data_IF_122527093989
#
_entry.id   IF_122527093989
#
_cell.length_a   1.000
_cell.length_b   1.000
_cell.length_c   1.000
_cell.angle_alpha   90.00
_cell.angle_beta   90.00
_cell.angle_gamma   90.00
#
_symmetry.space_group_name_H-M   'P 1'
#
loop_
_entity.id
_entity.type
_entity.pdbx_description
1 polymer ?
#
# COMPACT_ATOMS: atom_id res chain seq x y z
N UNK A 1 -0.09 17.41 -24.91
CA UNK A 1 0.13 17.33 -23.26
C UNK A 1 -0.39 16.07 -22.97
N UNK A 2 -1.74 15.26 -23.60
CA UNK A 2 -2.23 13.97 -23.11
C UNK A 2 -0.80 13.07 -23.06
N UNK A 3 -0.39 12.61 -24.31
CA UNK A 3 0.65 11.50 -24.22
C UNK A 3 1.51 11.51 -22.79
N UNK A 4 1.98 12.71 -22.67
CA UNK A 4 3.04 12.42 -21.40
C UNK A 4 2.14 12.51 -20.22
N UNK A 5 1.26 13.10 -19.92
CA UNK A 5 0.22 12.62 -19.03
C UNK A 5 0.14 11.41 -18.75
N UNK A 6 -0.42 10.58 -19.46
CA UNK A 6 -0.95 8.90 -20.09
C UNK A 6 0.48 8.14 -19.07
N UNK A 7 1.77 8.50 -19.91
CA UNK A 7 2.94 7.54 -19.86
C UNK A 7 3.30 7.62 -18.17
N UNK A 8 3.14 9.22 -17.90
CA UNK A 8 3.45 9.43 -16.14
C UNK A 8 2.53 8.34 -15.22
N UNK A 9 1.22 8.38 -15.62
CA UNK A 9 -0.06 7.28 -15.18
C UNK A 9 0.36 6.08 -15.21
N UNK A 10 0.96 5.87 -16.02
CA UNK A 10 0.90 4.05 -16.64
C UNK A 10 2.15 3.72 -15.63
N UNK A 11 3.30 4.74 -15.58
CA UNK A 11 4.28 4.62 -14.90
C UNK A 11 4.26 4.28 -13.68
N UNK A 12 3.67 5.19 -13.07
CA UNK A 12 2.78 4.69 -11.51
C UNK A 12 2.29 4.04 -11.11
N UNK A 13 1.35 3.60 -12.06
CA UNK A 13 0.20 2.39 -12.02
C UNK A 13 1.33 1.71 -11.97
N UNK A 14 2.01 1.30 -12.99
CA UNK A 14 3.45 0.11 -13.03
C UNK A 14 3.95 -0.28 -11.38
N UNK A 15 4.61 1.24 -11.40
CA UNK A 15 5.65 1.12 -9.82
C UNK A 15 4.58 0.53 -8.30
N UNK A 16 3.20 1.56 -8.54
CA UNK A 16 2.43 1.03 -7.37
C UNK A 16 2.03 -0.31 -7.35
N UNK A 17 1.41 -0.94 -8.78
CA UNK A 17 1.31 -2.84 -8.46
C UNK A 17 2.36 -3.72 -7.82
N UNK A 18 3.90 -3.02 -8.58
CA UNK A 18 4.95 -3.86 -8.34
C UNK A 18 5.16 -3.42 -6.60
N UNK A 19 5.13 -2.57 -6.14
CA UNK A 19 5.47 -2.46 -4.79
C UNK A 19 4.54 -3.07 -4.03
N UNK A 20 2.92 -3.23 -4.49
CA UNK A 20 1.97 -3.97 -4.06
C UNK A 20 2.18 -5.50 -4.03
N UNK A 21 2.76 -5.87 -5.16
CA UNK A 21 3.37 -7.56 -5.20
C UNK A 21 4.23 -7.50 -3.93
N UNK A 22 5.03 -6.26 -4.07
CA UNK A 22 6.63 -6.65 -3.28
C UNK A 22 5.92 -6.70 -1.82
N UNK A 23 5.02 -5.96 -1.48
CA UNK A 23 4.92 -5.55 0.33
C UNK A 23 4.55 -7.09 0.54
N UNK A 24 2.83 -7.78 -0.24
CA UNK A 24 2.08 -8.90 -0.01
C UNK A 24 3.29 -10.31 -0.14
N UNK A 25 4.31 -10.11 -0.49
CA UNK A 25 5.76 -11.01 0.09
C UNK A 25 5.87 -11.05 1.38
N UNK A 26 5.65 -9.98 1.75
CA UNK A 26 6.33 -9.56 3.57
C UNK A 26 5.06 -9.35 4.32
N UNK A 27 4.58 -10.52 5.01
CA UNK A 27 3.34 -10.35 5.78
C UNK A 27 2.99 -9.39 7.16
N UNK A 28 4.14 -8.98 7.51
CA UNK A 28 4.40 -8.80 8.83
C UNK A 28 4.43 -7.28 8.42
N UNK A 29 4.96 -6.75 7.29
CA UNK A 29 4.53 -5.20 6.79
C UNK A 29 3.25 -4.53 6.91
N UNK A 30 2.48 -5.60 6.62
CA UNK A 30 0.98 -4.65 7.10
C UNK A 30 -0.09 -5.70 7.76
N UNK A 31 0.35 -6.51 8.21
CA UNK A 31 -0.45 -7.44 8.83
C UNK A 31 -0.01 -7.32 10.45
N UNK A 32 -0.88 -6.80 11.13
CA UNK A 32 -1.05 -6.27 13.31
C UNK A 32 -0.80 -7.28 13.99
N UNK A 33 -1.42 -9.04 13.32
CA UNK A 33 -1.45 -9.84 14.06
C UNK A 33 -0.28 -11.13 13.68
N UNK A 34 0.54 -10.44 12.61
CA UNK A 34 1.94 -11.18 12.41
C UNK A 34 2.95 -10.96 13.56
N UNK A 35 3.57 -12.15 14.19
CA UNK A 35 4.26 -12.28 15.21
C UNK A 35 5.35 -11.15 15.16
N UNK A 36 6.23 -10.94 13.85
CA UNK A 36 7.10 -10.34 13.12
C UNK A 36 7.13 -9.04 12.95
N UNK A 37 5.70 -8.60 13.37
CA UNK A 37 5.02 -6.91 12.89
C UNK A 37 5.87 -6.06 13.39
N UNK A 38 6.36 -6.13 15.09
CA UNK A 38 6.50 -5.23 15.46
C UNK A 38 8.24 -5.45 15.62
N UNK A 39 8.66 -6.64 14.67
CA UNK A 39 10.17 -6.36 14.43
C UNK A 39 10.75 -5.25 13.58
N UNK A 40 11.12 -4.71 14.27
CA UNK A 40 11.56 -3.42 12.95
C UNK A 40 12.63 -3.37 12.32
N UNK A 41 13.59 -4.17 12.87
CA UNK A 41 14.93 -4.83 12.06
C UNK A 41 14.52 -5.98 10.64
N UNK A 42 12.90 -6.33 10.87
CA UNK A 42 13.46 -7.17 9.67
C UNK A 42 11.82 -6.33 8.71
N UNK A 43 11.23 -5.77 9.13
CA UNK A 43 10.49 -4.59 8.51
C UNK A 43 11.39 -3.61 7.41
N UNK A 44 12.27 -2.95 8.37
CA UNK A 44 13.56 -2.33 7.16
C UNK A 44 14.44 -2.97 6.56
N UNK A 45 14.62 -4.77 6.74
CA UNK A 45 15.31 -5.15 5.47
C UNK A 45 14.54 -5.69 4.68
N UNK A 46 12.94 -6.03 4.92
CA UNK A 46 11.92 -6.06 3.84
C UNK A 46 12.02 -4.82 2.53
N UNK A 47 11.77 -3.40 3.33
CA UNK A 47 12.21 -2.64 2.63
C UNK A 47 12.95 -2.57 1.89
N UNK A 48 13.57 -2.65 2.33
CA UNK A 48 15.53 -2.42 1.70
C UNK A 48 15.48 -3.30 0.56
N UNK A 49 15.07 -4.81 0.86
CA UNK A 49 14.41 -5.79 -0.42
C UNK A 49 14.15 -5.38 -1.63
N UNK A 50 12.49 -4.38 -1.00
CA UNK A 50 11.75 -4.60 -2.25
C UNK A 50 12.12 -3.03 -2.45
N UNK A 51 12.65 -1.97 -1.92
CA UNK A 51 13.52 -1.08 -3.07
C UNK A 51 14.53 -1.57 -4.30
N UNK A 52 15.25 -2.01 -3.24
CA UNK A 52 16.36 -2.65 -4.53
C UNK A 52 15.70 -3.55 -5.54
N UNK A 53 14.89 -3.83 -5.51
CA UNK A 53 13.99 -4.60 -6.75
C UNK A 53 13.32 -3.46 -7.35
N UNK A 54 13.00 -2.46 -6.65
CA UNK A 54 12.28 -1.34 -7.59
C UNK A 54 13.12 -0.27 -7.94
N UNK A 55 14.09 -0.29 -7.95
CA UNK A 55 15.05 0.73 -8.00
C UNK A 55 15.02 2.05 -7.22
N UNK A 56 13.98 2.09 -5.90
CA UNK A 56 13.94 3.04 -5.30
C UNK A 56 14.61 2.75 -3.63
N UNK A 57 15.19 4.04 -3.13
CA UNK A 57 15.05 3.54 -1.75
C UNK A 57 13.85 2.83 -0.92
N UNK A 58 14.39 2.45 0.33
CA UNK A 58 13.27 1.91 1.12
C UNK A 58 12.40 2.99 1.95
N UNK A 59 12.66 4.09 2.13
CA UNK A 59 11.89 4.92 2.52
C UNK A 59 11.20 5.54 1.16
N UNK A 60 11.22 5.61 0.04
CA UNK A 60 10.12 6.30 -1.13
C UNK A 60 9.15 4.94 -0.88
N UNK A 61 9.86 3.48 -1.26
CA UNK A 61 8.62 2.59 -1.18
C UNK A 61 7.88 2.68 0.15
N UNK A 62 8.00 2.82 1.43
CA UNK A 62 7.51 2.80 2.89
C UNK A 62 6.57 4.31 2.37
N UNK A 63 7.05 5.44 2.35
CA UNK A 63 6.06 6.41 1.93
C UNK A 63 5.24 6.26 1.20
N UNK A 64 5.59 5.91 0.00
CA UNK A 64 4.32 5.63 -1.15
C UNK A 64 3.26 4.47 -0.66
N UNK A 65 3.72 3.38 -0.22
CA UNK A 65 2.64 2.06 0.23
C UNK A 65 2.10 2.81 1.59
N UNK A 66 2.35 3.97 2.09
CA UNK A 66 0.90 4.38 3.27
C UNK A 66 0.47 5.59 2.35
N UNK A 67 0.82 6.52 2.05
CA UNK A 67 -0.06 6.58 0.41
C UNK A 67 -1.08 5.87 -0.17
N UNK A 68 -0.53 4.75 -0.58
CA UNK A 68 -1.41 3.63 -1.28
C UNK A 68 -2.84 3.14 0.17
N UNK A 69 -2.23 3.10 1.30
CA UNK A 69 -3.44 2.45 2.05
C UNK A 69 -4.39 3.67 2.40
N UNK A 70 -3.62 5.08 2.67
CA UNK A 70 -4.67 6.07 2.37
C UNK A 70 -5.73 5.72 1.71
N UNK A 71 -5.16 6.38 0.66
CA UNK A 71 -6.12 5.93 -0.11
C UNK A 71 -7.24 5.25 -0.52
N UNK A 72 -6.79 3.93 -0.29
CA UNK A 72 -7.86 2.22 0.05
C UNK A 72 -8.55 2.72 1.13
N UNK A 73 -8.35 3.27 2.12
CA UNK A 73 -9.24 3.76 3.36
C UNK A 73 -10.41 4.90 2.87
N UNK A 74 -9.90 5.87 1.75
CA UNK A 74 -11.03 6.50 1.57
C UNK A 74 -12.77 5.79 0.54
N UNK A 75 -11.13 4.84 -0.41
CA UNK A 75 -12.17 4.14 -1.62
C UNK A 75 -12.97 3.31 -0.39
N UNK A 76 -12.96 2.52 0.29
CA UNK A 76 -13.69 1.33 1.63
C UNK A 76 -14.69 2.19 2.09
N UNK A 77 -14.34 3.63 2.63
CA UNK A 77 -15.41 4.54 3.40
C UNK A 77 -16.44 4.86 1.99
N UNK A 78 -15.76 5.27 0.71
CA UNK A 78 -16.48 5.44 -0.60
C UNK A 78 -17.90 4.37 -0.85
N UNK A 79 -17.15 3.33 -1.06
CA UNK A 79 -17.98 1.80 -1.07
C UNK A 79 -19.03 2.19 -0.25
N UNK A 80 -19.01 2.24 1.25
CA UNK A 80 -19.96 1.97 2.31
C UNK A 80 -20.83 3.12 2.09
N UNK A 81 -20.53 4.29 1.68
CA UNK A 81 -21.33 5.31 1.50
C UNK A 81 -22.24 4.95 0.44
N UNK A 82 -21.81 4.68 -0.76
CA UNK A 82 -22.70 5.00 -1.81
C UNK A 82 -22.76 3.82 -2.45
N UNK A 83 -22.40 2.58 -2.11
CA UNK A 83 -22.73 1.00 -2.37
C UNK A 83 -22.35 1.17 -3.62
N UNK A 84 -20.94 1.46 -3.93
CA UNK A 84 -20.46 1.23 -5.35
C UNK A 84 -19.27 0.56 -5.62
N UNK A 85 -19.07 0.33 -7.09
CA UNK A 85 -17.23 -0.03 -7.11
C UNK A 85 -16.43 0.86 -7.32
N UNK A 86 -14.99 0.35 -6.72
CA UNK A 86 -14.01 1.35 -6.97
C UNK A 86 -13.67 1.42 -8.51
N UNK A 87 -13.29 2.23 -8.56
CA UNK A 87 -12.72 2.70 -10.19
C UNK A 87 -11.02 2.77 -10.19
N UNK A 88 -10.41 2.52 -9.36
CA UNK A 88 -9.25 2.46 -9.21
C UNK A 88 -8.23 0.85 -9.42
N UNK A 89 -7.76 1.06 -10.32
CA UNK A 89 -6.91 0.30 -10.74
C UNK A 89 -6.01 -0.75 -10.04
N UNK A 90 -5.89 -0.16 -8.87
CA UNK A 90 -5.05 -1.06 -7.73
C UNK A 90 -5.80 -1.61 -6.85
N UNK A 91 -7.02 -1.29 -6.69
CA UNK A 91 -7.95 -1.56 -5.81
C UNK A 91 -7.82 -3.14 -5.93
N UNK A 92 -8.33 -3.99 -6.64
CA UNK A 92 -8.36 -5.34 -6.51
C UNK A 92 -6.89 -5.87 -6.17
N UNK A 93 -5.72 -5.56 -5.99
CA UNK A 93 -4.70 -5.99 -5.99
C UNK A 93 -4.36 -6.09 -4.29
N UNK A 94 -5.11 -5.22 -3.75
CA UNK A 94 -4.92 -4.75 -2.52
C UNK A 94 -6.16 -5.61 -1.28
N UNK A 95 -7.00 -6.48 -2.09
CA UNK A 95 -7.64 -7.14 -1.37
C UNK A 95 -7.60 -8.06 -0.30
N UNK A 96 -6.07 -8.50 -0.06
CA UNK A 96 -5.32 -9.04 0.76
C UNK A 96 -4.74 -8.30 2.20
N UNK A 97 -5.52 -6.68 1.86
CA UNK A 97 -5.24 -5.63 3.63
C UNK A 97 -6.70 -5.87 3.82
N UNK A 98 -8.07 -5.71 2.85
CA UNK A 98 -8.95 -5.24 3.07
C UNK A 98 -9.99 -6.01 3.84
N UNK A 99 -9.99 -7.71 3.04
CA UNK A 99 -10.28 -8.24 3.82
C UNK A 99 -9.88 -9.47 4.47
N UNK A 100 -8.18 -8.78 5.57
CA UNK A 100 -7.61 -8.98 6.48
C UNK A 100 -8.42 -7.85 7.67
N UNK A 101 -9.74 -8.42 8.41
CA UNK A 101 -10.20 -7.76 9.21
C UNK A 101 -9.14 -7.17 10.16
N UNK A 102 -8.17 -7.90 10.82
CA UNK A 102 -6.76 -7.61 11.47
C UNK A 102 -5.95 -6.11 10.98
N UNK A 103 -6.39 -5.86 9.63
CA UNK A 103 -5.19 -4.89 9.81
C UNK A 103 -5.89 -3.38 9.48
N UNK A 104 -7.06 -3.49 9.58
CA UNK A 104 -7.72 -1.87 10.26
C UNK A 104 -7.01 -1.33 11.11
N UNK A 105 -6.36 -1.67 12.18
CA UNK A 105 -5.72 -0.75 13.30
C UNK A 105 -4.25 0.07 12.91
N UNK A 106 -3.55 -0.80 11.59
CA UNK A 106 -2.70 0.17 10.99
C UNK A 106 -3.21 1.59 10.46
N UNK A 107 -4.38 1.48 10.10
CA UNK A 107 -4.73 2.77 9.11
C UNK A 107 -4.76 3.78 9.85
N UNK A 108 -5.31 3.64 11.44
CA UNK A 108 -5.64 4.29 12.52
C UNK A 108 -4.18 4.75 13.36
N UNK A 109 -3.23 4.11 13.10
CA UNK A 109 -1.68 4.19 13.90
C UNK A 109 -1.15 5.20 13.13
N UNK A 110 -1.09 5.57 11.96
CA UNK A 110 -0.43 6.51 11.10
C UNK A 110 -0.92 8.08 10.46
N UNK A 111 -2.10 8.06 10.65
CA UNK A 111 -2.56 9.21 10.87
C UNK A 111 -2.19 10.22 12.00
N UNK A 112 -1.61 11.16 12.21
CA UNK A 112 -1.55 12.25 13.47
C UNK A 112 -2.64 12.99 13.34
N UNK A 113 -3.37 12.54 14.70
CA UNK A 113 -4.33 13.41 15.29
C UNK A 113 -3.71 14.56 15.47
N UNK A 114 -4.41 15.70 14.98
CA UNK A 114 -3.69 17.17 14.73
C UNK A 114 -4.40 17.43 16.42
#
# INVERSE_FOLDING_TARGET
>A
MGRELQKFVDSQLKFDSELTRGVKQYEYLFNVNHELFNNKLLRSKAWESIGHKLGKTAAYCETRWVCIINRLWEELCWQQRFKSTSFWLLFPQLEFIYNNSANWPYIELEVPVE
#
